data_IF_653437855820
#
_entry.id   IF_653437855820
#
_cell.length_a   1.000
_cell.length_b   1.000
_cell.length_c   1.000
_cell.angle_alpha   90.00
_cell.angle_beta   90.00
_cell.angle_gamma   90.00
#
_symmetry.space_group_name_H-M   'P 1'
#
loop_
_entity.id
_entity.type
_entity.pdbx_description
1 polymer ?
#
# COMPACT_ATOMS: atom_id res chain seq x y z
N UNK A 1 4.33 18.93 -1.85
CA UNK A 1 4.41 17.42 -1.34
C UNK A 1 5.75 16.66 -1.88
N UNK A 2 6.26 15.74 -0.63
CA UNK A 2 7.36 15.29 -0.95
C UNK A 2 7.11 13.59 -1.23
N UNK A 3 7.41 12.90 -2.37
CA UNK A 3 7.31 11.48 -2.81
C UNK A 3 8.35 11.17 -1.98
N UNK A 4 8.15 9.56 -1.60
CA UNK A 4 9.22 9.13 -1.00
C UNK A 4 10.41 9.00 -1.80
N UNK A 5 11.31 9.23 -1.50
CA UNK A 5 12.81 8.41 -2.22
C UNK A 5 13.30 7.41 -0.74
N UNK A 6 13.02 6.30 -1.50
CA UNK A 6 13.20 5.22 -1.15
C UNK A 6 14.17 4.61 -2.47
N UNK A 7 15.04 4.08 -2.34
CA UNK A 7 15.59 3.46 -3.50
C UNK A 7 15.00 1.96 -4.05
N UNK A 8 13.93 1.59 -3.33
CA UNK A 8 13.10 0.73 -3.43
C UNK A 8 11.66 0.69 -2.20
N UNK A 9 10.89 1.02 -3.29
CA UNK A 9 9.33 0.95 -2.70
C UNK A 9 8.46 -0.09 -2.08
N UNK A 10 8.33 -0.85 -0.96
CA UNK A 10 7.82 -2.03 -0.79
C UNK A 10 6.46 -2.04 0.09
N UNK A 11 5.18 -2.49 -0.25
CA UNK A 11 4.07 -1.87 0.66
C UNK A 11 3.39 -2.71 0.53
N UNK A 12 2.90 -2.98 1.80
CA UNK A 12 1.68 -3.93 2.80
C UNK A 12 0.26 -3.32 2.46
N UNK A 13 -0.62 -3.87 1.39
CA UNK A 13 -2.13 -3.51 1.25
C UNK A 13 -2.63 -4.31 2.23
N UNK A 14 -3.81 -3.27 3.18
CA UNK A 14 -4.41 -4.80 3.85
C UNK A 14 -3.63 -4.87 5.04
N UNK A 15 -2.98 -4.02 5.84
CA UNK A 15 -1.83 -4.25 6.81
C UNK A 15 -2.83 -4.74 8.08
N UNK A 16 -2.25 -5.23 8.90
CA UNK A 16 -3.37 -5.46 10.31
C UNK A 16 -2.57 -4.57 11.62
N UNK A 17 -2.97 -5.23 12.69
CA UNK A 17 -2.45 -4.69 13.80
C UNK A 17 -0.56 -4.53 13.85
N UNK A 18 -0.68 -5.23 13.75
CA UNK A 18 1.19 -5.41 14.11
C UNK A 18 1.78 -5.88 12.81
N UNK A 19 3.37 -5.06 12.88
CA UNK A 19 4.12 -4.67 11.53
C UNK A 19 5.18 -6.34 11.77
N UNK A 20 4.72 -7.18 10.98
CA UNK A 20 5.08 -8.15 10.41
C UNK A 20 6.05 -8.09 9.21
N UNK A 21 6.19 -6.74 8.87
CA UNK A 21 7.47 -6.71 7.34
C UNK A 21 8.08 -5.52 7.98
N UNK A 22 8.75 -5.53 8.66
CA UNK A 22 9.71 -4.35 8.89
C UNK A 22 10.32 -3.54 8.01
N UNK A 23 10.49 -2.49 7.66
CA UNK A 23 10.87 -1.78 6.41
C UNK A 23 10.11 -1.88 4.98
N UNK A 24 8.57 -2.21 4.96
CA UNK A 24 7.50 -1.94 3.96
C UNK A 24 6.75 -1.10 4.96
N UNK A 25 6.32 -0.08 3.72
CA UNK A 25 4.82 0.82 4.28
C UNK A 25 3.86 -0.01 4.31
N UNK A 26 3.30 -0.31 5.58
CA UNK A 26 2.08 -0.63 5.60
C UNK A 26 1.05 0.24 5.52
N UNK A 27 -0.15 0.02 4.99
CA UNK A 27 -1.57 0.60 4.68
C UNK A 27 -2.33 -0.37 4.82
N UNK A 28 -3.61 0.50 5.68
CA UNK A 28 -5.05 -0.19 5.88
C UNK A 28 -5.71 0.14 4.66
N UNK A 29 -7.13 -0.37 4.24
CA UNK A 29 -7.76 -0.23 3.43
C UNK A 29 -8.35 1.79 3.77
N UNK A 30 -8.38 2.38 4.18
CA UNK A 30 -8.27 3.28 4.06
C UNK A 30 -7.30 3.87 3.92
N UNK A 31 -6.35 3.94 4.49
CA UNK A 31 -5.14 4.48 3.05
C UNK A 31 -4.77 4.07 1.98
N UNK A 32 -5.12 2.97 1.80
CA UNK A 32 -4.76 2.15 0.33
C UNK A 32 -5.55 1.38 -0.06
N UNK A 33 -6.94 1.92 -0.66
CA UNK A 33 -7.87 1.54 -1.27
C UNK A 33 -7.35 0.56 -2.63
N UNK A 34 -8.08 -0.98 -2.56
CA UNK A 34 -7.65 -1.81 -3.97
C UNK A 34 -8.23 -1.57 -5.34
N UNK A 35 -9.53 -0.95 -4.58
CA UNK A 35 -10.59 -0.53 -5.48
C UNK A 35 -10.85 0.92 -5.99
N UNK A 36 -10.16 1.88 -5.02
CA UNK A 36 -10.25 3.19 -5.52
C UNK A 36 -8.55 3.52 -6.21
N UNK A 37 -8.44 3.50 -7.25
CA UNK A 37 -7.00 4.50 -7.74
C UNK A 37 -6.79 5.54 -7.30
N UNK A 38 -7.77 6.51 -7.19
CA UNK A 38 -6.89 7.77 -6.46
C UNK A 38 -5.95 7.52 -5.30
N UNK A 39 -6.46 7.07 -4.51
CA UNK A 39 -5.60 6.39 -3.52
C UNK A 39 -4.29 5.82 -3.38
N UNK A 40 -4.09 5.16 -4.82
CA UNK A 40 -2.23 4.78 -5.56
C UNK A 40 -1.64 5.94 -5.82
N UNK A 41 -2.46 7.20 -6.73
CA UNK A 41 -2.17 8.44 -7.53
C UNK A 41 -1.44 9.29 -6.82
N UNK A 42 -2.22 9.71 -5.25
CA UNK A 42 -2.12 10.70 -4.37
C UNK A 42 -0.82 9.88 -3.43
N UNK A 43 -0.47 8.30 -3.38
CA UNK A 43 0.92 7.92 -2.52
C UNK A 43 1.86 7.70 -3.18
N UNK A 44 1.65 7.37 -4.15
CA UNK A 44 2.57 6.81 -5.52
C UNK A 44 2.95 7.31 -6.81
N UNK A 45 4.37 7.63 -7.14
CA UNK A 45 4.35 8.00 -8.25
C UNK A 45 4.07 6.98 -9.06
N UNK A 46 3.76 7.05 -10.88
CA UNK A 46 2.74 5.98 -11.24
C UNK A 46 4.49 4.73 -11.49
N UNK A 47 4.42 3.63 -11.87
CA UNK A 47 5.63 2.64 -11.77
C UNK A 47 6.89 3.25 -11.22
N UNK A 48 6.56 3.86 -9.65
CA UNK A 48 7.63 3.71 -8.61
C UNK A 48 7.53 2.67 -7.64
N UNK A 49 6.54 1.71 -7.29
CA UNK A 49 6.70 0.17 -6.18
C UNK A 49 7.05 -0.28 -6.85
N UNK A 50 8.12 -0.95 -6.28
CA UNK A 50 8.83 -2.50 -6.29
C UNK A 50 8.05 -3.71 -5.54
N UNK A 51 7.23 -3.94 -4.89
CA UNK A 51 6.91 -4.84 -4.52
C UNK A 51 5.87 -5.01 -3.89
N UNK A 52 4.62 -5.32 -3.97
CA UNK A 52 3.32 -5.33 -3.28
C UNK A 52 2.86 -7.01 -2.11
N UNK A 53 2.46 -6.77 -0.82
CA UNK A 53 1.91 -7.92 -0.40
C UNK A 53 0.93 -7.41 -0.24
N UNK A 54 -0.08 -7.91 -0.06
CA UNK A 54 -1.90 -8.37 -0.20
C UNK A 54 -2.14 -9.12 1.41
N UNK A 55 -2.38 -8.29 2.49
CA UNK A 55 -2.88 -9.28 3.43
C UNK A 55 -4.27 -8.62 3.65
N UNK A 56 -4.73 -9.47 4.34
CA UNK A 56 -6.43 -9.17 5.21
C UNK A 56 -7.29 -8.40 3.98
N UNK A 57 -6.73 -8.39 2.25
CA UNK A 57 -7.69 -7.72 1.84
C UNK A 57 -9.10 -8.28 0.94
N UNK A 58 -9.17 -9.76 1.45
CA UNK A 58 -10.88 -10.33 0.63
C UNK A 58 -11.87 -10.05 1.54
N UNK A 59 -11.38 -9.34 2.69
CA UNK A 59 -12.78 -9.01 3.14
C UNK A 59 -13.05 -8.05 3.15
N UNK A 60 -12.71 -6.91 1.98
CA UNK A 60 -12.87 -5.66 1.53
C UNK A 60 -13.40 -5.68 0.08
N UNK A 61 -13.28 -6.51 -0.52
CA UNK A 61 -13.38 -7.00 -2.36
C UNK A 61 -15.08 -6.71 -2.25
N UNK A 62 -15.55 -5.87 -2.58
CA UNK A 62 -17.29 -5.57 -2.55
C UNK A 62 -17.37 -5.76 -4.36
N UNK A 63 -17.81 -6.53 -5.11
CA UNK A 63 -17.93 -6.23 -6.04
C UNK A 63 -19.46 -5.66 -6.64
#
# INVERSE_FOLDING_TARGET
MVAIKQDEIKVVAGAGVFNNNPGWIQTQEDELNLLDKATWEERFEYNSISAILAEHVWEHLTF
#
